data_IF_190887485716
#
_entry.id   IF_190887485716
#
_cell.length_a   1.000
_cell.length_b   1.000
_cell.length_c   1.000
_cell.angle_alpha   90.00
_cell.angle_beta   90.00
_cell.angle_gamma   90.00
#
_symmetry.space_group_name_H-M   'P 1'
#
loop_
_entity.id
_entity.type
_entity.pdbx_description
1 polymer ?
#
# COMPACT_ATOMS: atom_id res chain seq x y z
N UNK A 1 -8.23 -6.40 23.95
CA UNK A 1 -9.58 -6.06 23.18
C UNK A 1 -8.94 -6.88 21.93
N UNK A 2 -9.30 -8.05 21.58
CA UNK A 2 -8.76 -8.93 20.21
C UNK A 2 -10.27 -7.94 19.09
N UNK A 3 -9.06 -7.39 17.86
CA UNK A 3 -10.10 -6.51 17.21
C UNK A 3 -11.41 -7.77 16.56
N UNK A 4 -12.57 -7.93 16.54
CA UNK A 4 -13.11 -8.81 15.84
C UNK A 4 -13.13 -8.51 14.19
N UNK A 5 -13.23 -9.36 13.53
CA UNK A 5 -12.73 -9.41 12.06
C UNK A 5 -14.11 -8.86 11.38
N UNK A 6 -15.48 -8.26 12.49
CA UNK A 6 -16.62 -7.53 11.52
C UNK A 6 -16.14 -6.25 11.77
N UNK A 7 -15.52 -5.68 13.18
CA UNK A 7 -15.26 -4.16 13.15
C UNK A 7 -14.04 -3.82 12.32
N UNK A 8 -13.53 -4.64 11.98
CA UNK A 8 -12.16 -4.41 10.44
C UNK A 8 -12.58 -4.09 9.63
N UNK A 9 -13.86 -5.01 9.11
CA UNK A 9 -14.34 -4.90 7.48
C UNK A 9 -15.45 -3.79 7.65
N UNK A 10 -16.44 -3.60 9.09
CA UNK A 10 -16.62 -2.19 8.65
C UNK A 10 -16.47 -1.18 8.48
N UNK A 11 -15.07 -0.75 9.40
CA UNK A 11 -13.86 0.44 9.35
C UNK A 11 -13.18 0.83 8.13
N UNK A 12 -12.71 -0.55 7.54
CA UNK A 12 -12.39 -0.61 6.09
C UNK A 12 -13.38 -0.38 5.26
N UNK A 13 -14.06 -0.59 4.93
CA UNK A 13 -15.59 -0.55 4.38
C UNK A 13 -15.59 1.11 4.31
N UNK A 14 -15.89 1.83 5.13
CA UNK A 14 -16.16 3.18 5.63
C UNK A 14 -14.84 3.74 4.90
N UNK A 15 -14.14 3.65 5.51
CA UNK A 15 -12.21 4.77 5.09
C UNK A 15 -12.10 3.85 3.57
N UNK A 16 -12.37 3.25 2.53
CA UNK A 16 -12.56 2.82 1.45
C UNK A 16 -13.57 3.69 0.94
N UNK A 17 -14.60 3.99 1.41
CA UNK A 17 -16.24 5.11 0.59
C UNK A 17 -14.96 6.76 1.03
N UNK A 18 -14.07 6.81 1.76
CA UNK A 18 -13.75 8.25 2.26
C UNK A 18 -12.90 7.94 1.08
N UNK A 19 -12.05 7.51 0.82
CA UNK A 19 -10.46 7.22 -0.39
C UNK A 19 -11.72 7.53 -1.62
N UNK A 20 -12.54 7.22 -2.20
CA UNK A 20 -13.57 7.64 -3.22
C UNK A 20 -14.05 8.74 -3.23
N UNK A 21 -14.35 9.26 -2.31
CA UNK A 21 -14.95 10.85 -2.15
C UNK A 21 -13.42 11.80 -2.20
N UNK A 22 -11.97 11.50 -2.26
CA UNK A 22 -11.11 12.15 -2.49
C UNK A 22 -10.33 12.51 -0.91
N UNK A 23 -10.87 11.99 -0.10
CA UNK A 23 -10.07 12.08 1.08
C UNK A 23 -8.58 11.20 1.22
N UNK A 24 -8.00 11.80 1.73
CA UNK A 24 -6.17 11.67 1.79
C UNK A 24 -5.70 11.72 2.89
N UNK A 25 -4.23 11.33 3.22
CA UNK A 25 -3.60 11.99 4.79
C UNK A 25 -5.01 11.94 6.07
N UNK A 26 -4.61 13.33 6.99
CA UNK A 26 -5.35 13.47 8.05
C UNK A 26 -6.88 13.30 7.81
N UNK A 27 -6.85 13.10 6.99
CA UNK A 27 -8.35 13.30 6.71
C UNK A 27 -9.04 12.12 6.58
N UNK A 28 -8.71 11.09 6.15
CA UNK A 28 -9.02 9.50 6.18
C UNK A 28 -9.20 8.88 7.78
N UNK A 29 -8.47 9.62 8.85
CA UNK A 29 -9.08 9.46 9.96
C UNK A 29 -10.41 9.96 10.62
N UNK A 30 -11.36 9.06 10.83
CA UNK A 30 -12.49 9.12 11.67
C UNK A 30 -12.44 9.77 12.12
N UNK A 31 -13.18 10.89 13.09
CA UNK A 31 -13.41 12.14 13.99
C UNK A 31 -13.70 11.17 15.46
N UNK A 32 -14.70 10.13 15.30
CA UNK A 32 -15.20 9.05 16.44
C UNK A 32 -14.11 8.39 16.98
N UNK A 33 -13.45 7.63 15.65
CA UNK A 33 -12.15 6.86 16.20
C UNK A 33 -10.96 7.30 16.79
N UNK A 34 -10.82 7.18 17.95
CA UNK A 34 -9.95 8.29 19.20
C UNK A 34 -8.31 7.28 18.38
N UNK A 35 -7.35 8.61 17.88
CA UNK A 35 -6.20 8.23 17.43
C UNK A 35 -5.47 7.09 18.18
N UNK A 36 -5.27 7.42 19.92
CA UNK A 36 -4.45 6.53 20.63
C UNK A 36 -5.13 4.74 20.62
N UNK A 37 -6.36 5.17 20.00
CA UNK A 37 -7.05 3.30 19.81
C UNK A 37 -6.34 2.87 18.04
N UNK A 38 -6.57 3.78 17.25
CA UNK A 38 -6.46 3.55 16.40
C UNK A 38 -6.14 4.67 15.09
N UNK A 39 -5.02 4.55 14.70
CA UNK A 39 -4.38 5.50 13.67
C UNK A 39 -4.30 5.13 12.45
N UNK A 40 -5.24 6.00 11.28
CA UNK A 40 -5.16 5.64 10.12
C UNK A 40 -3.73 6.16 9.40
N UNK A 41 -3.25 5.34 8.95
CA UNK A 41 -1.51 5.96 8.37
C UNK A 41 -1.86 6.32 7.25
N UNK A 42 -2.23 5.72 6.37
CA UNK A 42 -2.30 6.01 5.17
C UNK A 42 -3.39 5.16 4.19
N UNK A 43 -3.65 5.87 3.26
CA UNK A 43 -4.36 4.50 2.54
C UNK A 43 -4.43 4.81 0.69
N UNK A 44 -4.30 3.99 0.03
CA UNK A 44 -4.97 4.86 -1.55
C UNK A 44 -5.45 3.99 -2.14
N UNK A 45 -6.38 4.65 -3.43
CA UNK A 45 -7.17 3.63 -3.84
C UNK A 45 -6.93 3.85 -5.60
N UNK A 46 -7.11 3.16 -6.25
CA UNK A 46 -7.19 2.84 -7.72
C UNK A 46 -8.30 2.77 -8.48
N UNK A 47 -9.70 3.04 -8.63
CA UNK A 47 -10.38 3.35 -8.52
C UNK A 47 -10.90 2.81 -9.96
N UNK A 48 -9.91 2.86 -11.23
CA UNK A 48 -9.88 2.28 -12.48
C UNK A 48 -9.39 0.80 -12.25
N UNK A 49 -8.32 0.96 -11.58
CA UNK A 49 -8.33 -0.88 -11.96
C UNK A 49 -8.92 -1.26 -10.26
N UNK A 50 -9.68 -0.78 -9.79
CA UNK A 50 -10.52 -1.73 -9.09
C UNK A 50 -9.44 -2.06 -7.73
N UNK A 51 -8.84 -1.57 -7.02
CA UNK A 51 -8.01 -1.83 -6.49
C UNK A 51 -7.44 -0.84 -5.17
N UNK A 52 -7.49 -0.98 -3.72
CA UNK A 52 -7.64 -0.47 -2.34
C UNK A 52 -6.52 -1.23 -1.79
N UNK A 53 -5.59 -0.19 -0.46
CA UNK A 53 -5.27 -0.81 0.46
C UNK A 53 -5.24 0.81 1.52
N UNK A 54 -5.10 0.13 2.88
CA UNK A 54 -5.38 0.54 3.68
C UNK A 54 -3.98 0.56 4.79
N UNK A 55 -3.39 1.55 5.42
CA UNK A 55 -2.57 1.16 6.52
C UNK A 55 -3.16 1.70 7.45
N UNK A 56 -3.13 0.73 8.85
CA UNK A 56 -3.57 1.32 9.79
C UNK A 56 -2.69 0.48 11.31
N UNK A 57 -2.61 1.25 12.43
CA UNK A 57 -1.98 1.10 14.02
C UNK A 57 -2.63 1.04 14.72
N UNK A 58 -3.12 0.34 14.90
CA UNK A 58 -3.22 -0.27 16.92
C UNK A 58 -2.69 0.06 17.64
N UNK A 59 -3.08 0.94 19.06
CA UNK A 59 -2.82 1.29 19.68
C UNK A 59 -1.39 1.91 19.42
N UNK A 60 -1.25 2.83 18.86
CA UNK A 60 -0.08 3.60 18.57
C UNK A 60 1.15 4.27 19.49
N UNK A 61 2.13 4.05 20.21
CA UNK A 61 2.66 4.39 20.73
C UNK A 61 3.11 3.52 22.44
N UNK A 62 2.11 2.15 22.31
CA UNK A 62 2.15 1.09 23.24
C UNK A 62 2.88 0.05 23.02
N UNK A 63 3.90 -1.19 23.66
CA UNK A 63 4.21 -1.65 23.30
C UNK A 63 3.81 -3.22 22.47
N UNK A 64 2.72 -3.25 22.49
CA UNK A 64 1.58 -3.74 22.09
C UNK A 64 0.82 -3.36 21.21
N UNK A 65 1.62 -1.85 19.92
CA UNK A 65 1.23 -1.97 18.89
C UNK A 65 1.56 -2.78 17.84
N UNK A 66 0.53 -2.38 17.08
CA UNK A 66 0.72 -3.35 15.65
C UNK A 66 -0.05 -2.88 14.58
N UNK A 67 0.67 -2.93 13.82
CA UNK A 67 0.22 -2.31 11.87
C UNK A 67 -0.25 -3.31 11.59
N UNK A 68 -1.20 -2.84 10.88
CA UNK A 68 -1.98 -3.64 9.69
C UNK A 68 -1.96 -2.64 8.04
N UNK A 69 -1.59 -3.99 7.43
CA UNK A 69 -2.31 -3.34 6.10
C UNK A 69 -2.59 -4.17 5.15
N UNK A 70 -3.75 -3.59 4.74
CA UNK A 70 -5.26 -4.49 4.28
C UNK A 70 -5.59 -3.92 2.64
N UNK A 71 -5.33 -4.99 2.19
CA UNK A 71 -5.31 -5.16 0.38
C UNK A 71 -6.87 -5.26 -0.14
N UNK A 72 -7.72 -4.60 -0.63
CA UNK A 72 -8.81 -4.73 -1.19
C UNK A 72 -8.80 -4.86 -2.90
N UNK A 73 -9.83 -5.73 -3.26
CA UNK A 73 -10.00 -5.66 -4.86
C UNK A 73 -11.88 -5.02 -4.89
N UNK A 74 -12.49 -4.17 -5.90
CA UNK A 74 -13.48 -4.45 -6.24
C UNK A 74 -14.00 -5.76 -7.37
N UNK A 75 -14.78 -6.55 -6.45
CA UNK A 75 -15.37 -7.81 -7.28
C UNK A 75 -16.98 -7.68 -7.30
N UNK A 76 -17.32 -6.75 -8.45
CA UNK A 76 -18.46 -6.49 -8.55
C UNK A 76 -19.07 -5.17 -8.37
N UNK A 77 -19.45 -4.96 -7.24
CA UNK A 77 -20.05 -4.11 -6.75
C UNK A 77 -19.18 -3.95 -5.51
N UNK A 78 -19.06 -4.48 -4.95
CA UNK A 78 -18.58 -4.87 -3.91
C UNK A 78 -17.00 -4.97 -3.21
N UNK A 79 -16.25 -4.17 -2.27
CA UNK A 79 -15.01 -3.63 -1.82
C UNK A 79 -14.80 -5.25 -1.06
N UNK A 80 -14.04 -6.07 -1.40
CA UNK A 80 -13.50 -7.53 -0.99
C UNK A 80 -11.74 -7.54 -0.63
N UNK A 81 -11.99 -7.78 1.06
CA UNK A 81 -10.14 -7.92 1.39
C UNK A 81 -9.71 -9.36 -0.06
N UNK A 82 -8.61 -8.88 0.06
CA UNK A 82 -7.79 -9.59 -0.85
C UNK A 82 -6.47 -10.47 -0.18
N UNK A 83 -6.21 -9.40 1.12
CA UNK A 83 -4.74 -10.15 1.56
C UNK A 83 -4.93 -9.28 2.94
N UNK A 84 -3.41 -8.92 3.51
CA UNK A 84 -2.99 -7.87 4.38
C UNK A 84 -1.70 -8.40 5.60
N UNK A 85 -1.06 -7.41 5.37
CA UNK A 85 0.12 -8.01 6.53
C UNK A 85 -0.09 -7.55 8.04
N UNK A 86 0.37 -7.93 8.68
CA UNK A 86 0.41 -7.07 10.24
C UNK A 86 1.99 -7.12 10.76
N UNK A 87 2.59 -6.09 11.39
CA UNK A 87 3.96 -6.40 11.92
C UNK A 87 3.52 -5.64 13.34
N UNK A 88 4.08 -6.34 14.32
CA UNK A 88 4.45 -5.93 16.01
C UNK A 88 5.45 -4.76 15.97
N UNK A 89 5.84 -4.12 15.13
CA UNK A 89 6.94 -3.12 15.03
C UNK A 89 5.75 -1.57 15.60
N UNK A 90 6.66 -1.35 16.88
CA UNK A 90 6.22 -0.72 17.40
C UNK A 90 6.34 1.01 16.81
N UNK A 91 5.73 2.16 16.61
CA UNK A 91 5.63 3.48 16.25
C UNK A 91 6.75 3.65 14.97
N UNK A 92 7.03 2.54 14.35
CA UNK A 92 7.43 2.78 13.25
C UNK A 92 6.03 3.33 12.00
N UNK A 93 4.99 3.27 12.60
CA UNK A 93 3.83 3.65 11.65
C UNK A 93 3.69 5.10 11.77
N UNK A 94 4.61 6.01 12.49
CA UNK A 94 4.44 7.60 12.46
C UNK A 94 6.14 7.63 12.01
N UNK A 95 6.62 7.62 11.05
CA UNK A 95 7.92 8.20 11.14
C UNK A 95 8.00 9.34 10.50
N UNK A 96 8.73 10.00 10.74
CA UNK A 96 8.98 11.18 10.67
C UNK A 96 9.83 11.28 8.85
N UNK A 97 9.03 12.08 8.05
CA UNK A 97 9.33 12.46 6.73
C UNK A 97 11.31 12.15 6.72
N UNK A 98 11.67 11.36 5.48
CA UNK A 98 12.88 11.07 5.71
C UNK A 98 13.59 12.78 5.37
N UNK A 99 14.93 13.22 5.96
CA UNK A 99 15.58 14.40 6.35
C UNK A 99 15.79 14.47 4.61
N UNK A 100 15.86 15.93 4.15
CA UNK A 100 16.31 16.36 3.09
C UNK A 100 18.01 15.65 2.58
N UNK A 101 18.23 15.50 1.51
CA UNK A 101 19.22 14.78 1.22
C UNK A 101 19.36 12.99 1.62
N UNK A 102 18.30 12.38 2.40
CA UNK A 102 18.37 11.51 2.90
C UNK A 102 18.63 10.54 1.87
N UNK A 103 19.51 9.26 1.72
CA UNK A 103 19.62 8.49 0.57
C UNK A 103 19.05 7.51 1.33
N UNK A 104 17.94 6.29 1.24
CA UNK A 104 17.70 5.20 1.23
C UNK A 104 18.66 4.22 0.43
N UNK A 105 18.22 3.11 0.42
CA UNK A 105 18.92 1.77 -0.66
C UNK A 105 18.57 2.51 -2.08
N UNK A 106 17.50 3.13 -2.01
CA UNK A 106 16.65 3.64 -3.48
C UNK A 106 16.62 4.88 -3.69
N UNK A 107 17.57 5.90 -2.90
CA UNK A 107 17.83 7.29 -3.12
C UNK A 107 16.58 7.76 -2.25
N UNK A 108 15.54 8.45 -2.87
CA UNK A 108 14.73 9.21 -2.44
C UNK A 108 13.28 8.22 -1.97
N UNK A 109 13.27 7.15 -2.36
CA UNK A 109 11.87 6.38 -1.92
C UNK A 109 12.84 4.90 -1.35
N UNK A 110 12.36 4.55 0.38
CA UNK A 110 12.38 3.50 1.17
C UNK A 110 11.12 2.84 0.83
N UNK A 111 11.32 1.51 0.19
CA UNK A 111 10.41 0.36 0.95
C UNK A 111 10.21 -0.45 2.23
N UNK A 112 9.30 -0.12 2.72
CA UNK A 112 9.17 -0.34 4.29
C UNK A 112 8.58 -1.92 4.06
N UNK A 113 7.59 -2.35 2.96
CA UNK A 113 6.77 -3.81 2.80
C UNK A 113 5.99 -3.66 1.68
N UNK A 114 5.47 -4.79 0.99
CA UNK A 114 4.95 -4.79 0.61
C UNK A 114 4.23 -6.69 0.07
N UNK A 115 3.30 -6.59 -0.62
CA UNK A 115 3.01 -7.71 -0.90
C UNK A 115 1.84 -8.07 -2.18
N UNK A 116 1.66 -8.74 -2.93
CA UNK A 116 0.50 -9.33 -3.82
C UNK A 116 0.02 -10.55 -3.94
N UNK A 117 -1.19 -10.70 -4.54
CA UNK A 117 -2.28 -11.70 -5.08
C UNK A 117 -2.47 -11.76 -5.58
N UNK A 118 -2.89 -13.34 -6.83
CA UNK A 118 -3.91 -13.45 -7.77
C UNK A 118 -5.05 -12.56 -7.33
N UNK A 119 -5.29 -11.69 -8.63
CA UNK A 119 -6.84 -10.72 -8.66
C UNK A 119 -8.05 -12.13 -7.95
N UNK A 120 -9.04 -11.68 -7.14
CA UNK A 120 -10.16 -12.77 -6.43
C UNK A 120 -10.93 -12.40 -7.86
N UNK A 121 -11.22 -11.12 -8.54
CA UNK A 121 -12.24 -10.78 -9.06
C UNK A 121 -12.44 -11.52 -10.42
N UNK A 122 -11.00 -11.51 -10.42
CA UNK A 122 -10.97 -12.48 -11.87
C UNK A 122 -11.03 -14.32 -11.15
N UNK A 123 -10.38 -15.01 -10.09
CA UNK A 123 -10.81 -16.29 -9.61
C UNK A 123 -12.01 -16.49 -9.60
N UNK A 124 -13.01 -15.45 -9.10
CA UNK A 124 -14.65 -15.76 -9.09
C UNK A 124 -15.00 -15.81 -10.35
N UNK A 125 -14.69 -15.52 -11.49
CA UNK A 125 -15.07 -16.15 -12.21
C UNK A 125 -14.42 -16.48 -13.36
N UNK A 126 -12.99 -17.22 -12.72
CA UNK A 126 -12.62 -18.09 -13.59
C UNK A 126 -11.71 -19.07 -12.35
N UNK A 127 -12.41 -20.19 -11.70
CA UNK A 127 -11.48 -20.53 -11.03
C UNK A 127 -10.11 -21.30 -10.48
N UNK A 128 -10.04 -21.59 -11.91
CA UNK A 128 -9.10 -22.76 -11.89
C UNK A 128 -7.84 -21.95 -12.74
N UNK A 129 -8.26 -20.59 -13.22
CA UNK A 129 -7.21 -19.55 -14.26
C UNK A 129 -6.20 -18.63 -12.91
N UNK A 130 -5.61 -19.37 -12.28
CA UNK A 130 -4.53 -18.65 -11.27
C UNK A 130 -3.29 -18.18 -11.88
N UNK A 131 -3.32 -18.96 -13.00
CA UNK A 131 -2.09 -18.38 -13.90
C UNK A 131 -1.95 -17.29 -14.77
N UNK A 132 -2.98 -16.95 -15.05
CA UNK A 132 -3.60 -15.70 -15.77
C UNK A 132 -4.13 -14.92 -15.24
N UNK A 133 -4.28 -15.09 -13.98
CA UNK A 133 -5.11 -13.79 -13.00
C UNK A 133 -4.36 -12.60 -13.11
N UNK A 134 -4.42 -11.44 -13.18
CA UNK A 134 -3.73 -10.21 -12.70
C UNK A 134 -3.50 -10.29 -11.30
N UNK A 135 -2.32 -9.77 -10.74
CA UNK A 135 -1.54 -9.85 -9.86
C UNK A 135 -2.34 -8.11 -9.11
N UNK A 136 -3.02 -8.64 -7.90
CA UNK A 136 -3.41 -7.50 -6.69
C UNK A 136 -2.54 -7.25 -5.56
N UNK A 137 -1.72 -5.86 -5.53
CA UNK A 137 -0.49 -5.66 -4.82
C UNK A 137 -0.44 -4.38 -4.15
N UNK A 138 0.17 -4.03 -2.89
CA UNK A 138 0.45 -3.02 -2.05
C UNK A 138 1.49 -2.92 -2.06
N UNK A 139 2.25 -1.33 -1.48
CA UNK A 139 3.63 -1.61 -0.78
C UNK A 139 3.44 -0.30 -0.29
N UNK A 140 4.14 -0.57 0.97
CA UNK A 140 4.16 0.62 2.15
C UNK A 140 5.42 1.81 1.87
N UNK A 141 5.64 2.65 1.85
CA UNK A 141 6.86 3.48 0.79
C UNK A 141 6.95 4.90 2.15
N UNK A 142 7.82 4.90 2.35
CA UNK A 142 8.65 5.67 2.92
C UNK A 142 9.12 6.88 2.02
N UNK A 143 9.41 8.18 1.92
CA UNK A 143 9.66 9.46 1.09
C UNK A 143 10.18 10.67 1.69
N UNK A 144 11.57 10.81 0.95
CA UNK A 144 12.49 11.83 1.42
C UNK A 144 11.76 13.44 1.41
N UNK A 145 12.03 14.11 2.17
CA UNK A 145 11.00 15.91 1.61
C UNK A 145 11.06 16.10 0.63
N UNK A 146 11.85 15.90 -0.37
CA UNK A 146 12.14 16.75 -1.65
C UNK A 146 11.53 15.89 -2.38
N UNK A 147 10.28 15.17 -2.39
CA UNK A 147 9.28 14.41 -2.88
C UNK A 147 7.93 15.22 -2.79
N UNK A 148 7.51 15.50 -3.61
CA UNK A 148 6.27 16.53 -3.91
C UNK A 148 5.17 15.26 -3.77
N UNK A 149 5.39 14.33 -5.17
CA UNK A 149 4.11 13.54 -5.45
C UNK A 149 4.91 12.44 -5.66
N UNK A 150 4.37 10.68 -5.81
CA UNK A 150 4.43 9.82 -6.81
C UNK A 150 3.32 9.63 -7.79
N UNK A 151 4.65 8.98 -8.76
CA UNK A 151 3.39 8.96 -10.36
C UNK A 151 3.62 6.89 -10.30
N UNK A 152 2.84 6.57 -10.02
CA UNK A 152 2.40 5.37 -10.24
C UNK A 152 1.62 4.65 -11.54
N UNK A 153 2.09 4.31 -12.68
CA UNK A 153 1.92 4.36 -13.52
C UNK A 153 1.35 5.73 -14.34
N UNK A 154 -0.15 5.81 -14.47
CA UNK A 154 -0.55 7.05 -14.84
C UNK A 154 -1.16 8.12 -13.13
N UNK A 155 -1.28 7.38 -12.59
CA UNK A 155 -1.65 8.01 -11.35
C UNK A 155 -0.80 8.78 -10.79
N UNK A 156 -1.12 9.89 -10.11
CA UNK A 156 -0.41 11.12 -9.33
C UNK A 156 -0.85 10.20 -7.80
N UNK A 157 0.00 10.49 -7.12
CA UNK A 157 -0.59 10.50 -5.45
C UNK A 157 0.57 10.97 -4.68
N UNK A 158 -0.04 12.18 -4.40
CA UNK A 158 -0.29 12.97 -3.06
C UNK A 158 0.78 11.94 -2.05
N UNK A 159 1.79 12.98 -1.38
CA UNK A 159 2.76 12.48 -0.60
C UNK A 159 2.15 13.21 1.07
N UNK A 160 1.72 12.45 1.80
CA UNK A 160 1.54 13.12 2.99
C UNK A 160 3.12 13.77 3.73
N UNK A 161 2.53 14.57 4.29
CA UNK A 161 3.05 15.35 5.53
C UNK A 161 4.62 14.77 6.29
N UNK A 162 4.30 13.39 6.02
CA UNK A 162 4.99 12.61 7.52
C UNK A 162 5.76 11.68 6.27
N UNK A 163 5.80 11.69 5.23
CA UNK A 163 6.15 11.19 3.96
C UNK A 163 6.00 9.69 4.05
N UNK A 164 4.93 8.88 4.58
CA UNK A 164 5.21 7.37 4.80
C UNK A 164 3.91 7.23 4.11
N UNK A 165 3.38 6.53 3.15
CA UNK A 165 1.99 6.37 2.44
C UNK A 165 2.41 4.96 2.06
N UNK A 166 0.99 4.47 1.79
CA UNK A 166 0.56 2.77 0.61
C UNK A 166 0.27 3.15 -0.62
N UNK A 167 0.33 2.59 -1.23
CA UNK A 167 0.58 2.48 -2.64
C UNK A 167 -0.33 1.16 -3.11
N UNK A 168 -1.57 1.11 -3.68
CA UNK A 168 -2.30 0.04 -4.30
C UNK A 168 -1.92 -0.06 -5.72
N UNK A 169 -1.73 -1.43 -6.06
CA UNK A 169 -1.40 -1.46 -7.28
C UNK A 169 -2.21 -2.63 -8.22
N UNK A 170 -2.67 -2.96 -9.42
CA UNK A 170 -2.57 -4.09 -10.12
C UNK A 170 -2.13 -4.07 -11.28
N UNK A 171 -1.19 -5.38 -11.47
CA UNK A 171 -0.43 -5.43 -12.57
C UNK A 171 -0.97 -6.98 -13.11
N UNK A 172 -0.38 -7.22 -14.95
CA UNK A 172 -1.01 -7.91 -15.71
C UNK A 172 -0.41 -9.61 -15.28
N UNK A 173 -1.05 -10.60 -15.33
CA UNK A 173 -0.72 -11.70 -15.06
C UNK A 173 0.76 -11.51 -15.67
N UNK A 174 1.60 -12.48 -14.30
CA UNK A 174 3.12 -12.13 -14.72
C UNK A 174 3.48 -13.98 -13.94
N UNK A 175 4.51 -14.64 -15.06
CA UNK A 175 4.92 -15.95 -15.03
C UNK A 175 5.69 -15.72 -13.55
N UNK A 176 5.80 -14.77 -12.66
CA UNK A 176 6.93 -14.77 -11.56
C UNK A 176 5.63 -14.77 -10.43
N UNK A 177 5.98 -15.49 -9.59
CA UNK A 177 4.80 -15.72 -8.25
C UNK A 177 5.56 -14.31 -7.25
N UNK A 178 4.41 -13.72 -7.01
CA UNK A 178 4.66 -12.56 -6.16
C UNK A 178 4.26 -11.16 -7.43
N UNK A 179 3.59 -11.52 -8.44
CA UNK A 179 3.25 -9.98 -9.22
C UNK A 179 4.60 -9.17 -9.76
N UNK A 180 4.54 -8.10 -10.51
CA UNK A 180 5.40 -7.35 -11.42
C UNK A 180 5.19 -5.99 -10.61
N UNK A 181 5.09 -5.19 -9.80
CA UNK A 181 4.44 -4.24 -9.27
C UNK A 181 4.78 -2.83 -10.43
N UNK A 182 3.92 -2.18 -10.43
CA UNK A 182 4.41 -0.93 -11.51
C UNK A 182 5.31 0.17 -10.96
N UNK A 183 6.23 0.33 -11.93
CA UNK A 183 7.08 1.73 -11.71
C UNK A 183 6.41 2.64 -10.48
N UNK A 184 7.17 3.22 -9.95
CA UNK A 184 6.75 4.04 -8.81
C UNK A 184 8.03 5.27 -8.84
N UNK A 185 7.40 5.91 -9.28
CA UNK A 185 8.63 7.76 -9.76
C UNK A 185 8.61 8.59 -8.70
N UNK A 186 9.38 8.95 -7.63
CA UNK A 186 9.30 9.79 -7.01
C UNK A 186 9.34 10.99 -7.65
N UNK A 187 8.74 12.34 -8.00
CA UNK A 187 8.65 13.16 -8.49
C UNK A 187 8.74 14.91 -7.58
N UNK A 188 9.50 15.43 -8.08
CA UNK A 188 10.21 17.02 -7.35
C UNK A 188 8.93 18.21 -7.55
N UNK A 189 8.89 19.12 -6.91
CA UNK A 189 8.06 19.96 -7.02
C UNK A 189 8.06 20.74 -8.86
N UNK A 190 9.47 20.77 -8.95
CA UNK A 190 9.36 21.27 -10.16
C UNK A 190 9.55 20.44 -11.31
N UNK A 191 8.47 19.24 -11.30
CA UNK A 191 8.06 18.22 -12.24
C UNK A 191 9.82 17.28 -12.21
N UNK A 192 10.63 16.84 -11.43
CA UNK A 192 11.77 16.71 -12.06
C UNK A 192 11.44 15.02 -11.22
N UNK A 193 12.21 14.06 -12.22
CA UNK A 193 11.93 12.66 -11.66
C UNK A 193 13.03 12.24 -10.93
N UNK A 194 13.00 12.46 -9.48
CA UNK A 194 13.92 12.25 -8.30
C UNK A 194 14.74 10.76 -7.93
N UNK A 195 13.54 9.90 -8.44
CA UNK A 195 14.25 8.52 -8.08
C UNK A 195 12.78 7.42 -8.32
N UNK A 196 13.28 6.72 -8.73
CA UNK A 196 12.80 5.03 -9.57
C UNK A 196 12.51 3.95 -8.32
N UNK A 197 11.47 3.54 -8.00
CA UNK A 197 11.40 1.91 -7.52
C UNK A 197 10.82 1.17 -9.06
N UNK A 198 12.18 0.53 -9.27
CA UNK A 198 10.98 -0.12 -10.38
C UNK A 198 10.15 -1.44 -10.01
N UNK A 199 9.80 -2.65 -11.33
CA UNK A 199 9.13 -3.61 -10.93
C UNK A 199 9.99 -4.43 -10.26
N UNK A 200 11.43 -4.72 -9.93
CA UNK A 200 12.03 -5.58 -9.61
C UNK A 200 13.22 -5.10 -8.57
N UNK A 201 12.52 -3.88 -8.04
CA UNK A 201 13.64 -3.40 -7.15
C UNK A 201 13.40 -3.76 -5.50
N UNK A 202 14.30 -4.34 -4.90
CA UNK A 202 13.71 -4.67 -3.70
C UNK A 202 13.57 -5.91 -3.60
N UNK A 203 13.27 -6.76 -4.51
CA UNK A 203 13.09 -8.28 -4.20
C UNK A 203 13.98 -8.94 -3.26
N UNK A 204 12.99 -9.66 -2.10
CA UNK A 204 13.60 -10.89 -1.34
C UNK A 204 14.61 -11.95 -2.58
N UNK A 205 15.56 -12.88 -1.72
CA UNK A 205 16.51 -13.52 -2.80
C UNK A 205 15.61 -14.66 -3.53
N UNK A 206 14.28 -15.60 -2.55
CA UNK A 206 13.33 -16.39 -2.62
C UNK A 206 12.50 -15.82 -4.18
N UNK A 207 12.10 -15.17 -4.35
CA UNK A 207 11.83 -14.17 -5.16
C UNK A 207 12.38 -13.60 -6.50
N UNK A 208 13.84 -13.57 -6.04
CA UNK A 208 14.82 -13.43 -7.18
C UNK A 208 15.24 -14.86 -8.26
N UNK A 209 15.33 -15.98 -7.68
CA UNK A 209 15.62 -17.12 -7.38
C UNK A 209 14.57 -17.45 -8.76
N UNK A 210 13.33 -17.25 -8.12
CA UNK A 210 12.17 -17.56 -8.62
C UNK A 210 11.79 -16.67 -10.19
N UNK A 211 12.30 -15.63 -10.50
CA UNK A 211 12.11 -14.92 -11.50
C UNK A 211 13.58 -15.26 -12.76
N UNK A 212 14.58 -15.71 -12.23
CA UNK A 212 16.00 -16.46 -12.76
C UNK A 212 15.53 -17.38 -13.49
N UNK A 213 14.54 -18.19 -12.86
CA UNK A 213 14.39 -19.76 -13.21
C UNK A 213 14.99 -20.67 -12.94
N UNK A 214 15.55 -20.80 -10.99
CA UNK A 214 15.89 -21.33 -10.57
C UNK A 214 15.06 -23.06 -9.70
#
# INVERSE_FOLDING_TARGET
MRWSAYWTRALARRLIRRLLAGDGGDRLQPRWLPRRWVTVVSGDIDPDAGVAVLWVVSRPGHESAVSYSMAFERCGEEWTSTGGGSSSSDAAAVRRRLPVGSTGQLGMIELGGGGGCPSRAHLLQHPDDWMSAPWVGSNTLQVAAEVDHLVVGERRIEVPANGTLVVAWKAPPSTVRGGVRPRIAAIGADGTELAVLGPRDQMDSHTWARVLGD
#
